data_IF_872436211411
#
_entry.id   IF_872436211411
#
_cell.length_a   1.000
_cell.length_b   1.000
_cell.length_c   1.000
_cell.angle_alpha   90.00
_cell.angle_beta   90.00
_cell.angle_gamma   90.00
#
_symmetry.space_group_name_H-M   'P 1'
#
loop_
_entity.id
_entity.type
_entity.pdbx_description
1 polymer ?
#
# COMPACT_ATOMS: atom_id res chain seq x y z
N UNK A 1 15.24 12.27 -21.91
CA UNK A 1 14.43 13.20 -22.06
C UNK A 1 14.19 13.54 -20.42
N UNK A 2 13.97 14.42 -20.07
CA UNK A 2 13.61 14.79 -18.79
C UNK A 2 12.71 14.41 -18.34
N UNK A 3 12.67 13.59 -17.32
CA UNK A 3 11.20 13.66 -16.90
C UNK A 3 10.88 14.87 -15.66
N UNK A 4 9.66 15.44 -16.75
CA UNK A 4 9.08 16.65 -15.92
C UNK A 4 7.74 15.96 -15.38
N UNK A 5 8.10 16.22 -14.21
CA UNK A 5 7.00 16.18 -13.02
C UNK A 5 6.33 17.25 -13.32
N UNK A 6 4.62 16.22 -13.31
CA UNK A 6 3.64 17.64 -12.89
C UNK A 6 3.93 18.66 -11.95
N UNK A 7 3.27 20.11 -12.29
CA UNK A 7 3.83 20.88 -11.01
C UNK A 7 2.78 20.28 -9.60
N UNK A 8 2.74 20.35 -8.49
CA UNK A 8 2.23 20.21 -7.52
C UNK A 8 2.05 20.97 -6.20
N UNK A 9 1.46 21.29 -5.16
CA UNK A 9 1.01 22.01 -4.02
C UNK A 9 1.17 21.47 -3.28
N UNK A 10 2.17 21.57 -2.07
CA UNK A 10 2.07 20.75 -0.81
C UNK A 10 1.80 21.40 -0.08
N UNK A 11 1.23 21.37 1.15
CA UNK A 11 0.46 22.49 2.40
C UNK A 11 0.79 21.65 3.53
N UNK A 12 1.56 22.11 4.54
CA UNK A 12 1.41 21.58 5.70
C UNK A 12 -0.25 22.34 6.65
N UNK A 13 -0.66 21.43 7.11
CA UNK A 13 -2.08 21.80 7.49
C UNK A 13 -1.93 21.66 8.64
N UNK A 14 -1.65 20.89 9.85
CA UNK A 14 -1.42 20.79 11.23
C UNK A 14 0.05 19.91 11.54
N UNK A 15 0.49 19.41 12.53
CA UNK A 15 1.33 18.21 13.06
C UNK A 15 0.74 17.72 12.54
N UNK A 16 1.87 16.52 11.42
CA UNK A 16 1.51 15.27 11.19
C UNK A 16 0.41 15.52 10.10
N UNK A 17 -0.33 16.71 9.83
CA UNK A 17 -1.39 16.75 8.40
C UNK A 17 -0.52 17.50 7.43
N UNK A 18 -0.72 16.82 6.66
CA UNK A 18 -0.70 17.43 4.69
C UNK A 18 -1.19 17.43 3.63
N UNK A 19 -1.54 18.22 2.72
CA UNK A 19 -2.40 17.85 1.63
C UNK A 19 -1.09 18.22 0.34
N UNK A 20 -1.57 17.46 -0.37
CA UNK A 20 -0.59 17.23 -1.87
C UNK A 20 -1.72 17.61 -2.91
N UNK A 21 -1.64 18.40 -3.88
CA UNK A 21 -2.32 19.01 -4.98
C UNK A 21 -1.87 19.06 -6.00
N UNK A 22 -1.93 17.50 -7.01
CA UNK A 22 -1.29 17.69 -8.27
C UNK A 22 -2.51 17.84 -9.46
N UNK A 23 -2.21 19.29 -10.36
CA UNK A 23 -3.09 19.70 -11.22
C UNK A 23 -2.80 18.68 -12.50
N UNK A 24 -3.96 18.21 -12.55
CA UNK A 24 -3.96 17.22 -14.11
C UNK A 24 -5.27 17.40 -14.57
N UNK A 25 -5.45 18.46 -15.46
CA UNK A 25 -6.75 18.84 -16.19
C UNK A 25 -6.48 17.69 -17.46
N UNK A 26 -5.36 17.34 -18.01
CA UNK A 26 -5.56 15.97 -19.27
C UNK A 26 -6.10 14.73 -18.95
N UNK A 27 -6.39 14.85 -17.34
CA UNK A 27 -6.92 13.31 -17.42
C UNK A 27 -8.43 13.26 -17.14
N UNK A 28 -9.72 12.49 -17.52
CA UNK A 28 -11.03 12.38 -17.97
C UNK A 28 -11.53 12.25 -16.40
N UNK A 29 -10.79 11.60 -15.21
CA UNK A 29 -10.91 11.52 -14.07
C UNK A 29 -10.14 12.00 -12.99
N UNK A 30 -10.62 12.07 -11.62
CA UNK A 30 -9.64 12.46 -10.85
C UNK A 30 -9.69 11.52 -9.70
N UNK A 31 -8.29 11.78 -8.87
CA UNK A 31 -7.66 10.35 -7.54
C UNK A 31 -7.89 11.24 -6.72
N UNK A 32 -8.67 11.28 -5.31
CA UNK A 32 -8.35 11.98 -4.31
C UNK A 32 -8.80 10.98 -2.95
N UNK A 33 -7.50 10.89 -1.82
CA UNK A 33 -7.08 10.21 -1.04
C UNK A 33 -7.18 10.56 0.32
N UNK A 34 -7.07 9.77 1.42
CA UNK A 34 -6.99 10.06 2.67
C UNK A 34 -5.97 8.80 3.33
N UNK A 35 -4.80 9.55 3.60
CA UNK A 35 -3.98 8.30 3.89
C UNK A 35 -3.89 8.00 5.51
N UNK A 36 -3.47 7.21 6.44
CA UNK A 36 -3.34 7.66 7.70
C UNK A 36 -2.57 6.54 8.17
N UNK A 37 -1.58 7.03 8.34
CA UNK A 37 -0.01 5.95 9.12
C UNK A 37 -0.07 6.04 10.45
N UNK A 38 -0.54 4.66 10.87
CA UNK A 38 0.08 4.59 12.51
C UNK A 38 1.22 3.44 12.48
N UNK A 39 1.52 3.85 14.09
CA UNK A 39 2.57 2.54 14.29
C UNK A 39 2.04 1.05 13.89
N UNK A 40 2.57 0.25 13.43
CA UNK A 40 2.06 -1.37 13.10
C UNK A 40 2.33 -2.22 14.94
N UNK A 41 0.96 -1.75 15.35
CA UNK A 41 0.81 -2.99 16.73
C UNK A 41 0.17 -3.84 16.34
N UNK A 42 0.58 -5.00 16.86
CA UNK A 42 -0.09 -6.62 16.84
C UNK A 42 -1.95 -6.63 17.15
N UNK A 43 -1.66 -5.88 18.06
CA UNK A 43 -3.49 -5.85 19.14
C UNK A 43 -4.38 -5.00 17.94
N UNK A 44 -3.57 -3.95 17.64
CA UNK A 44 -4.09 -2.82 17.13
C UNK A 44 -4.59 -2.85 15.58
N UNK A 45 -3.71 -3.89 14.74
CA UNK A 45 -3.76 -3.50 13.29
C UNK A 45 -5.40 -3.88 12.72
N UNK A 46 -5.91 -5.34 13.54
CA UNK A 46 -7.41 -5.60 12.82
C UNK A 46 -8.21 -4.44 13.17
N UNK A 47 -8.04 -3.81 14.66
CA UNK A 47 -9.07 -2.41 15.03
C UNK A 47 -9.15 -1.84 13.98
N UNK A 48 -8.12 -1.15 13.24
CA UNK A 48 -7.21 -0.30 12.69
C UNK A 48 -8.26 -0.37 11.08
N UNK A 49 -8.14 -1.60 10.59
CA UNK A 49 -8.96 -2.18 9.00
C UNK A 49 -10.00 -2.03 9.32
N UNK A 50 -10.51 -2.47 10.97
CA UNK A 50 -12.07 -2.58 10.60
C UNK A 50 -12.83 -1.02 10.55
N UNK A 51 -11.65 -0.55 11.62
CA UNK A 51 -12.55 0.94 11.67
C UNK A 51 -12.75 1.75 10.20
N UNK A 52 -11.89 1.50 9.23
CA UNK A 52 -11.05 2.34 7.75
C UNK A 52 -12.42 1.94 7.50
N UNK A 53 -12.76 0.38 7.31
CA UNK A 53 -13.77 -0.59 6.42
C UNK A 53 -15.03 0.04 7.07
N UNK A 54 -15.68 0.44 8.38
CA UNK A 54 -16.68 0.77 8.64
C UNK A 54 -17.13 2.26 8.15
N UNK A 55 -16.04 3.27 8.35
CA UNK A 55 -16.25 4.31 7.73
C UNK A 55 -16.82 4.34 6.71
N UNK A 56 -16.10 3.45 5.70
CA UNK A 56 -16.20 3.80 4.21
C UNK A 56 -17.67 3.19 3.64
N UNK A 57 -18.25 2.57 4.48
CA UNK A 57 -19.65 2.60 3.79
C UNK A 57 -20.97 3.45 4.91
N UNK A 58 -21.15 3.60 5.50
CA UNK A 58 -21.97 4.55 6.27
C UNK A 58 -21.83 5.93 6.68
N UNK A 59 -22.17 6.51 6.87
CA UNK A 59 -21.59 7.88 7.93
C UNK A 59 -23.50 8.46 7.99
N UNK A 60 -22.81 9.40 8.90
CA UNK A 60 -24.12 10.40 9.56
C UNK A 60 -24.93 10.97 8.46
N UNK A 61 -24.20 11.27 7.39
CA UNK A 61 -24.74 11.94 6.22
C UNK A 61 -25.25 10.95 5.06
N UNK A 62 -24.63 9.77 5.30
CA UNK A 62 -25.44 8.62 4.42
C UNK A 62 -25.87 7.01 5.58
N UNK A 63 -26.95 7.29 6.09
CA UNK A 63 -26.91 6.27 7.21
C UNK A 63 -27.07 4.80 6.81
N UNK A 64 -26.96 4.51 5.78
CA UNK A 64 -26.76 3.19 4.93
C UNK A 64 -26.65 3.35 3.36
N UNK A 65 -26.24 1.89 2.84
CA UNK A 65 -25.48 2.08 2.17
C UNK A 65 -26.31 2.12 0.47
N UNK A 66 -27.59 2.51 0.50
CA UNK A 66 -28.38 3.13 -0.43
C UNK A 66 -27.89 4.30 -0.70
N UNK A 67 -28.70 5.42 0.77
CA UNK A 67 -27.77 7.03 0.53
C UNK A 67 -26.79 7.00 -0.20
N UNK A 68 -25.53 6.09 0.10
CA UNK A 68 -24.39 6.05 -0.06
C UNK A 68 -23.90 6.33 -1.58
N UNK A 69 -24.52 5.13 -2.20
CA UNK A 69 -24.84 4.71 -3.76
C UNK A 69 -25.75 5.56 -4.59
N UNK A 70 -26.58 6.14 -3.64
CA UNK A 70 -27.10 7.24 -4.55
C UNK A 70 -26.60 8.03 -4.46
N UNK A 71 -25.68 9.03 -3.34
CA UNK A 71 -24.60 10.43 -3.37
C UNK A 71 -23.84 9.85 -4.31
N UNK A 72 -23.25 8.44 -4.77
CA UNK A 72 -21.89 8.67 -5.42
C UNK A 72 -22.82 8.37 -7.12
N UNK A 73 -23.93 8.14 -6.92
CA UNK A 73 -24.50 8.29 -8.85
C UNK A 73 -24.69 9.90 -8.82
N UNK A 74 -25.24 10.36 -7.79
CA UNK A 74 -25.31 12.25 -8.04
C UNK A 74 -23.68 12.59 -8.23
N UNK A 75 -23.16 11.91 -8.20
CA UNK A 75 -21.51 12.16 -8.58
C UNK A 75 -20.79 12.00 -9.76
N UNK A 76 -21.63 11.45 -11.10
CA UNK A 76 -21.84 10.65 -11.97
C UNK A 76 -20.78 9.24 -12.05
N UNK A 77 -21.26 8.34 -10.97
CA UNK A 77 -20.50 7.13 -10.36
C UNK A 77 -19.69 6.72 -10.19
N UNK A 78 -19.01 7.80 -9.08
CA UNK A 78 -17.97 7.87 -8.69
C UNK A 78 -17.56 6.38 -7.60
N UNK A 79 -16.43 6.26 -7.21
CA UNK A 79 -15.81 4.78 -6.77
C UNK A 79 -14.88 4.98 -5.27
N UNK A 80 -15.71 4.92 -4.48
CA UNK A 80 -14.85 4.61 -3.32
C UNK A 80 -13.81 3.20 -3.70
N UNK A 81 -13.00 3.51 -2.74
CA UNK A 81 -11.48 2.20 -2.56
C UNK A 81 -11.21 2.39 -1.07
N UNK A 82 -11.03 1.07 -0.35
CA UNK A 82 -10.31 1.17 0.76
C UNK A 82 -9.39 0.30 0.97
N UNK A 83 -8.35 0.65 1.39
CA UNK A 83 -6.83 -0.51 1.54
C UNK A 83 -6.02 -0.23 3.21
N UNK A 84 -5.51 -1.30 3.27
CA UNK A 84 -4.84 -1.79 4.77
C UNK A 84 -3.62 -2.34 4.25
N UNK A 85 -2.31 -1.49 4.31
CA UNK A 85 -1.09 -1.57 3.51
C UNK A 85 0.21 -1.74 4.71
N UNK A 86 1.26 -1.91 4.52
CA UNK A 86 2.22 -1.74 5.65
C UNK A 86 3.44 -1.25 4.88
N UNK A 87 4.44 -0.62 5.22
CA UNK A 87 5.65 0.17 5.32
C UNK A 87 6.69 0.67 6.57
N UNK A 88 7.61 -0.02 6.48
CA UNK A 88 8.25 0.12 7.69
C UNK A 88 8.12 -0.31 8.79
N UNK A 89 8.35 0.58 9.94
CA UNK A 89 7.02 0.20 11.09
C UNK A 89 5.79 0.55 11.17
N UNK A 90 5.06 0.87 9.92
CA UNK A 90 3.64 1.57 9.64
C UNK A 90 2.60 0.62 9.31
N UNK A 91 1.02 0.96 9.64
CA UNK A 91 -0.06 0.59 8.82
C UNK A 91 -0.54 1.70 8.51
N UNK A 92 -0.79 1.77 7.10
CA UNK A 92 -0.74 2.92 5.98
C UNK A 92 -2.66 2.55 5.93
N UNK A 93 -3.31 2.97 6.39
CA UNK A 93 -5.22 3.19 5.90
C UNK A 93 -5.02 3.64 5.02
N UNK A 94 -5.84 3.26 4.03
CA UNK A 94 -6.38 4.72 2.94
C UNK A 94 -7.71 4.11 2.44
N UNK A 95 -8.10 5.87 2.42
CA UNK A 95 -9.74 5.53 1.55
C UNK A 95 -8.91 6.64 0.28
N UNK A 96 -10.40 6.40 -0.38
CA UNK A 96 -9.92 6.78 -1.97
C UNK A 96 -11.17 6.95 -2.64
N UNK A 97 -11.24 8.03 -3.20
CA UNK A 97 -12.62 8.09 -4.41
C UNK A 97 -12.22 8.46 -5.59
N UNK A 98 -12.45 7.74 -6.63
CA UNK A 98 -12.73 8.32 -8.00
C UNK A 98 -13.85 8.67 -9.02
N UNK A 99 -13.29 9.93 -9.08
CA UNK A 99 -14.69 10.73 -9.94
C UNK A 99 -14.52 11.41 -11.10
N UNK A 100 -15.38 11.94 -11.78
CA UNK A 100 -15.13 12.35 -13.41
C UNK A 100 -14.65 13.37 -13.28
N UNK A 101 -14.10 14.10 -14.30
CA UNK A 101 -13.41 15.64 -14.21
C UNK A 101 -14.50 16.49 -14.27
N UNK A 102 -14.27 17.66 -13.65
CA UNK A 102 -15.50 18.66 -13.06
C UNK A 102 -15.90 19.45 -14.62
N UNK A 103 -14.95 19.51 -16.12
CA UNK A 103 -15.41 19.80 -17.21
C UNK A 103 -16.35 18.91 -17.80
N UNK A 104 -16.58 17.34 -17.42
CA UNK A 104 -17.94 16.85 -17.96
C UNK A 104 -19.20 17.07 -17.13
N UNK A 105 -19.31 18.02 -16.40
CA UNK A 105 -20.59 17.79 -15.22
C UNK A 105 -21.05 18.84 -15.93
N UNK A 106 -23.09 18.44 -15.94
CA UNK A 106 -23.94 18.83 -16.63
C UNK A 106 -23.94 20.21 -16.79
N UNK A 107 -23.98 20.60 -15.03
CA UNK A 107 -24.51 21.63 -14.71
C UNK A 107 -23.46 22.75 -13.98
N UNK A 108 -22.07 22.95 -14.06
CA UNK A 108 -21.31 23.15 -13.41
C UNK A 108 -20.59 22.81 -12.18
N UNK A 109 -21.54 21.65 -11.92
CA UNK A 109 -21.22 21.49 -10.30
C UNK A 109 -19.63 21.03 -10.36
N UNK A 110 -18.81 21.00 -9.21
CA UNK A 110 -17.75 21.05 -8.67
C UNK A 110 -17.36 19.68 -8.09
N UNK A 111 -17.49 18.16 -8.67
CA UNK A 111 -17.41 17.16 -8.92
C UNK A 111 -15.65 16.70 -7.60
N UNK A 112 -15.08 17.28 -8.06
CA UNK A 112 -13.60 16.62 -7.28
C UNK A 112 -14.06 17.27 -5.77
N UNK A 113 -14.26 18.29 -5.69
CA UNK A 113 -14.82 18.95 -4.22
C UNK A 113 -15.95 18.44 -3.26
N UNK A 114 -16.67 17.89 -4.54
CA UNK A 114 -17.78 17.11 -3.47
C UNK A 114 -17.14 15.78 -3.36
N UNK A 115 -16.57 14.81 -4.37
CA UNK A 115 -16.04 14.00 -3.42
C UNK A 115 -15.01 13.83 -2.75
N UNK A 116 -14.45 14.67 -2.48
CA UNK A 116 -13.19 15.09 -0.91
C UNK A 116 -14.30 15.75 0.27
N UNK A 117 -15.43 16.03 -0.07
CA UNK A 117 -16.16 16.18 1.35
C UNK A 117 -16.83 14.81 1.97
N UNK A 118 -17.12 13.96 0.72
CA UNK A 118 -18.33 13.09 0.47
C UNK A 118 -17.08 11.92 1.38
N UNK A 119 -15.63 11.93 1.02
CA UNK A 119 -14.57 11.24 1.69
C UNK A 119 -14.32 11.61 3.44
N UNK A 120 -14.55 12.90 3.45
CA UNK A 120 -14.64 13.74 4.83
C UNK A 120 -15.38 13.34 6.04
N UNK A 121 -16.77 13.45 5.20
CA UNK A 121 -17.83 13.36 5.81
C UNK A 121 -17.40 11.76 6.42
N UNK A 122 -17.48 10.78 5.65
CA UNK A 122 -17.21 9.23 5.72
C UNK A 122 -16.42 9.20 7.06
N UNK A 123 -14.76 9.42 6.98
CA UNK A 123 -13.83 9.42 8.30
C UNK A 123 -14.18 10.22 9.24
N UNK A 124 -14.25 11.57 9.11
CA UNK A 124 -14.80 12.57 10.51
C UNK A 124 -16.33 12.24 11.09
N UNK A 125 -17.14 11.66 10.68
CA UNK A 125 -18.57 12.17 10.64
C UNK A 125 -19.44 10.82 10.66
N UNK A 126 -18.55 9.54 11.28
CA UNK A 126 -19.73 8.27 10.92
C UNK A 126 -20.88 8.29 11.58
N UNK A 127 -21.36 6.98 10.79
CA UNK A 127 -22.77 6.36 11.99
C UNK A 127 -22.36 6.04 13.10
N UNK A 128 -22.64 6.51 14.44
CA UNK A 128 -22.54 6.08 15.62
C UNK A 128 -23.97 6.23 16.31
N UNK A 129 -24.26 4.48 16.89
CA UNK A 129 -25.15 4.72 17.98
C UNK A 129 -25.16 5.76 19.36
N UNK A 130 -26.10 5.57 19.85
CA UNK A 130 -26.57 6.53 20.72
C UNK A 130 -25.65 6.90 21.94
N UNK A 131 -25.12 5.05 22.18
CA UNK A 131 -23.56 4.82 23.48
C UNK A 131 -21.83 5.68 22.74
N UNK A 132 -22.14 5.97 21.21
CA UNK A 132 -21.20 6.95 20.62
C UNK A 132 -19.95 5.65 20.12
N UNK A 133 -20.64 4.96 19.79
CA UNK A 133 -19.93 3.21 19.42
C UNK A 133 -20.41 2.86 18.02
N UNK A 134 -19.35 2.11 17.35
CA UNK A 134 -20.03 1.11 15.89
C UNK A 134 -20.62 0.62 16.10
N UNK A 135 -21.96 0.25 15.58
CA UNK A 135 -23.19 -0.55 15.62
C UNK A 135 -22.26 -2.08 16.06
N UNK A 136 -22.65 -3.13 16.93
CA UNK A 136 -22.86 -4.18 16.48
C UNK A 136 -22.56 -4.61 14.95
N UNK A 137 -24.06 -4.83 14.76
CA UNK A 137 -24.54 -5.11 13.27
C UNK A 137 -23.06 -5.01 11.79
N UNK A 138 -22.73 -3.24 12.24
CA UNK A 138 -21.27 -3.04 11.73
C UNK A 138 -20.32 -3.45 11.32
N UNK A 139 -19.71 -3.96 12.67
CA UNK A 139 -18.81 -4.56 13.02
C UNK A 139 -19.08 -6.31 12.88
N UNK A 140 -19.54 -6.48 12.81
CA UNK A 140 -20.10 -7.72 12.13
C UNK A 140 -19.93 -8.35 10.58
N UNK A 141 -20.39 -7.40 10.02
CA UNK A 141 -20.32 -7.01 8.39
C UNK A 141 -18.58 -6.95 8.01
N UNK A 142 -18.25 -5.86 8.68
CA UNK A 142 -16.96 -5.41 8.40
C UNK A 142 -15.78 -6.71 8.57
N UNK A 143 -16.29 -7.16 9.19
CA UNK A 143 -15.35 -8.32 10.51
C UNK A 143 -15.62 -9.95 9.16
N UNK A 144 -16.59 -9.96 8.58
CA UNK A 144 -16.29 -10.99 7.76
C UNK A 144 -15.77 -10.81 6.58
N UNK A 145 -16.15 -9.68 6.01
CA UNK A 145 -15.28 -9.17 4.49
C UNK A 145 -13.85 -9.20 4.84
N UNK A 146 -13.25 -8.67 6.05
CA UNK A 146 -11.60 -9.01 6.37
C UNK A 146 -11.48 -10.14 6.34
N UNK A 147 -12.31 -11.36 7.24
CA UNK A 147 -11.83 -12.51 7.36
C UNK A 147 -11.82 -13.11 5.85
N UNK A 148 -12.70 -12.92 5.24
CA UNK A 148 -12.96 -13.36 3.77
C UNK A 148 -11.54 -12.78 2.74
N UNK A 149 -11.12 -11.75 2.96
CA UNK A 149 -9.75 -11.17 2.64
C UNK A 149 -9.05 -12.13 2.91
N UNK A 150 -8.54 -12.54 4.13
CA UNK A 150 -7.30 -13.12 4.73
C UNK A 150 -7.61 -14.59 4.29
N UNK A 151 -9.15 -15.01 4.06
CA UNK A 151 -8.98 -16.76 3.54
C UNK A 151 -8.11 -16.57 1.98
N UNK A 152 -8.82 -16.05 1.48
CA UNK A 152 -8.36 -15.31 0.01
C UNK A 152 -7.00 -15.27 -0.19
N UNK A 153 -6.21 -14.50 0.82
CA UNK A 153 -4.84 -14.62 1.25
C UNK A 153 -3.73 -15.54 1.02
N UNK A 154 -4.35 -16.48 1.80
CA UNK A 154 -4.04 -17.73 2.08
C UNK A 154 -3.79 -18.75 1.09
N UNK A 155 -5.37 -18.88 0.20
CA UNK A 155 -5.30 -19.32 -0.94
C UNK A 155 -4.59 -19.16 -1.95
N UNK A 156 -4.05 -18.08 -2.08
CA UNK A 156 -3.47 -17.65 -3.41
C UNK A 156 -2.02 -17.98 -2.93
N UNK A 157 -1.53 -19.34 -3.03
CA UNK A 157 0.01 -19.87 -2.55
C UNK A 157 1.27 -18.73 -3.06
N UNK A 158 1.19 -18.52 -4.16
CA UNK A 158 1.93 -16.92 -4.41
C UNK A 158 2.24 -15.67 -2.86
N UNK A 159 1.48 -15.24 -3.14
CA UNK A 159 1.25 -14.24 -1.83
C UNK A 159 1.23 -14.76 -0.44
N UNK A 160 0.72 -16.00 -0.30
CA UNK A 160 1.22 -16.72 0.68
C UNK A 160 2.30 -17.48 1.26
N UNK A 161 3.40 -17.65 0.35
CA UNK A 161 4.65 -18.25 0.52
C UNK A 161 5.18 -17.27 0.88
N UNK A 162 4.91 -15.72 -0.11
CA UNK A 162 5.60 -14.40 0.47
C UNK A 162 5.38 -13.53 2.05
N UNK A 163 4.05 -14.17 2.34
CA UNK A 163 3.91 -13.63 4.12
C UNK A 163 4.50 -14.91 5.02
N UNK A 164 4.36 -15.75 4.80
CA UNK A 164 5.18 -17.05 5.66
C UNK A 164 6.86 -16.60 5.87
N UNK A 165 7.40 -16.28 4.43
CA UNK A 165 8.76 -15.87 4.81
C UNK A 165 9.27 -14.50 5.51
N UNK A 166 8.11 -13.79 5.37
CA UNK A 166 8.32 -12.70 6.24
C UNK A 166 7.57 -12.71 7.39
N UNK A 167 6.78 -13.79 7.78
CA UNK A 167 6.60 -14.33 9.34
C UNK A 167 8.32 -15.23 10.26
N UNK A 168 8.68 -15.19 9.16
CA UNK A 168 10.05 -15.95 9.49
C UNK A 168 10.86 -15.08 9.72
N UNK A 169 11.15 -14.58 8.39
CA UNK A 169 12.28 -13.37 8.41
C UNK A 169 12.35 -12.27 9.43
N UNK A 170 11.46 -11.74 9.42
CA UNK A 170 10.85 -10.55 10.34
C UNK A 170 10.19 -10.89 12.02
N UNK A 171 10.85 -12.41 12.38
CA UNK A 171 10.29 -12.81 13.88
C UNK A 171 10.62 -11.41 14.65
N UNK A 172 9.80 -10.96 15.35
CA UNK A 172 10.02 -9.80 16.13
C UNK A 172 10.04 -8.86 16.09
N UNK A 173 9.78 -9.12 14.75
CA UNK A 173 9.63 -6.98 14.09
C UNK A 173 8.22 -6.82 13.80
N UNK A 174 7.85 -5.79 13.97
CA UNK A 174 6.24 -5.38 13.59
C UNK A 174 5.78 -5.49 12.49
N UNK A 175 7.08 -5.54 11.43
CA UNK A 175 6.72 -5.75 9.43
C UNK A 175 6.37 -7.17 9.34
N UNK A 176 6.11 -8.20 10.02
CA UNK A 176 5.47 -9.26 10.21
C UNK A 176 3.81 -9.80 10.11
N UNK A 177 3.20 -8.54 10.73
CA UNK A 177 2.21 -8.13 11.14
C UNK A 177 1.42 -8.00 9.68
N UNK A 178 0.62 -8.84 10.08
CA UNK A 178 -0.42 -8.18 8.65
C UNK A 178 -1.56 -7.18 8.77
N UNK A 179 -1.47 -6.48 7.93
CA UNK A 179 -2.37 -4.81 8.25
C UNK A 179 -3.57 -5.14 8.44
N UNK A 180 -4.40 -6.34 8.12
CA UNK A 180 -5.92 -6.50 7.94
C UNK A 180 -5.91 -7.25 9.24
N UNK A 181 -4.86 -7.60 9.89
CA UNK A 181 -4.76 -8.32 11.56
C UNK A 181 -4.70 -9.60 11.11
N UNK A 182 -4.81 -10.38 12.18
CA UNK A 182 -5.58 -11.87 12.25
C UNK A 182 -7.01 -12.56 12.23
N UNK A 183 -6.85 -13.91 12.19
CA UNK A 183 -8.04 -14.45 12.11
C UNK A 183 -8.58 -14.16 14.14
N UNK A 184 -7.81 -14.53 14.66
CA UNK A 184 -7.87 -14.19 16.28
C UNK A 184 -8.27 -12.75 16.81
N UNK A 185 -7.57 -11.96 16.33
CA UNK A 185 -7.74 -10.25 16.47
C UNK A 185 -8.95 -9.78 15.49
N UNK A 186 -9.69 -9.67 14.73
CA UNK A 186 -10.31 -10.07 14.11
C UNK A 186 -12.04 -10.49 15.03
N UNK A 187 -11.63 -11.55 15.22
CA UNK A 187 -12.67 -13.05 16.36
C UNK A 187 -13.27 -11.37 17.50
N UNK A 188 -11.37 -11.00 17.87
CA UNK A 188 -11.80 -10.67 19.14
C UNK A 188 -11.98 -8.86 19.43
N UNK A 189 -12.33 -8.58 17.94
CA UNK A 189 -12.79 -7.29 18.26
C UNK A 189 -14.20 -6.62 18.54
N UNK A 190 -14.44 -5.86 18.93
CA UNK A 190 -15.49 -5.07 19.91
C UNK A 190 -16.18 -4.11 19.00
N UNK A 191 -17.29 -3.20 19.13
CA UNK A 191 -17.52 -1.80 19.34
C UNK A 191 -16.62 -0.79 19.49
N UNK A 192 -16.51 -1.31 20.69
CA UNK A 192 -15.42 -0.55 21.80
C UNK A 192 -14.37 -0.55 21.38
N UNK A 193 -13.63 -1.42 20.96
CA UNK A 193 -12.25 -1.59 20.29
C UNK A 193 -11.42 -0.75 18.87
N UNK A 194 -12.66 -0.77 18.19
CA UNK A 194 -12.77 -0.74 17.26
C UNK A 194 -13.11 1.25 16.81
N UNK A 195 -13.97 1.65 17.76
CA UNK A 195 -14.56 2.95 17.59
C UNK A 195 -13.34 3.79 18.63
N UNK A 196 -12.37 2.89 18.99
CA UNK A 196 -11.13 3.62 19.72
C UNK A 196 -10.34 3.93 19.15
N UNK A 197 -9.73 2.89 18.35
CA UNK A 197 -9.23 2.66 17.58
C UNK A 197 -9.44 3.75 15.87
N UNK A 198 -10.46 3.94 15.95
CA UNK A 198 -10.98 4.98 14.82
C UNK A 198 -10.78 6.62 15.50
N UNK A 199 -10.80 6.88 16.83
CA UNK A 199 -10.84 7.93 17.27
C UNK A 199 -9.16 8.32 17.20
N UNK A 200 -8.39 7.46 17.74
CA UNK A 200 -6.93 7.07 17.75
C UNK A 200 -6.03 7.94 16.57
N UNK A 201 -6.57 6.81 15.53
CA UNK A 201 -6.33 7.13 13.93
C UNK A 201 -6.63 8.86 13.65
N UNK A 202 -7.56 8.85 13.92
CA UNK A 202 -8.04 10.76 13.77
C UNK A 202 -7.08 11.54 14.76
N UNK A 203 -6.38 11.22 15.83
CA UNK A 203 -5.85 11.40 16.56
C UNK A 203 -4.54 12.03 16.50
N UNK A 204 -4.04 10.70 16.51
CA UNK A 204 -2.57 10.36 16.20
C UNK A 204 -1.44 10.54 14.84
N UNK A 205 -2.57 10.34 13.96
CA UNK A 205 -1.90 9.49 12.73
C UNK A 205 -1.04 10.56 12.15
N UNK A 206 0.23 9.91 11.00
CA UNK A 206 0.27 10.81 10.10
C UNK A 206 -0.76 10.91 8.90
N UNK A 207 -1.70 12.07 8.60
CA UNK A 207 -2.53 11.95 7.69
C UNK A 207 -1.90 12.89 6.15
N UNK A 208 -2.29 12.84 5.42
CA UNK A 208 -1.81 12.79 3.96
C UNK A 208 -2.54 12.97 3.12
N UNK A 209 -3.83 14.15 2.85
CA UNK A 209 -4.58 14.32 2.05
C UNK A 209 -3.68 14.32 0.29
N UNK A 210 -4.25 13.78 -0.51
CA UNK A 210 -3.58 13.67 -2.22
C UNK A 210 -5.32 14.61 -3.04
N UNK A 211 -5.02 15.26 -4.00
CA UNK A 211 -6.30 15.77 -4.82
C UNK A 211 -5.10 15.71 -6.34
N UNK A 212 -5.07 14.90 -7.14
CA UNK A 212 -5.13 14.24 -8.20
C UNK A 212 -6.11 15.14 -9.40
N UNK A 213 -5.46 16.22 -9.71
CA UNK A 213 -7.12 16.45 -11.27
C UNK A 213 -7.11 18.29 -10.78
N UNK A 214 -8.71 18.07 -10.79
CA UNK A 214 -9.23 19.46 -11.38
C UNK A 214 -9.57 20.51 -9.83
N UNK A 215 -9.39 19.71 -8.60
CA UNK A 215 -9.69 20.57 -7.38
C UNK A 215 -8.69 21.96 -6.96
N UNK A 216 -9.22 22.83 -6.65
CA UNK A 216 -8.89 23.72 -6.36
C UNK A 216 -8.06 23.60 -4.78
N UNK A 217 -6.83 23.54 -4.90
CA UNK A 217 -5.85 23.68 -3.66
C UNK A 217 -6.28 24.06 -2.37
N UNK A 218 -6.44 25.40 -2.52
CA UNK A 218 -6.68 26.41 -1.44
C UNK A 218 -8.53 25.84 -0.88
N UNK A 219 -9.23 25.57 -1.15
CA UNK A 219 -10.86 24.88 -1.34
C UNK A 219 -10.64 23.90 -0.62
N UNK A 220 -9.42 22.80 -1.11
CA UNK A 220 -9.36 21.65 -0.29
C UNK A 220 -8.56 21.75 0.69
N UNK A 221 -7.44 22.30 1.10
CA UNK A 221 -6.82 23.15 2.56
C UNK A 221 -8.49 23.42 3.37
N UNK A 222 -9.16 24.60 2.65
CA UNK A 222 -10.23 25.21 4.11
C UNK A 222 -11.02 23.95 4.83
N UNK A 223 -11.21 23.13 3.68
CA UNK A 223 -12.30 21.94 3.70
C UNK A 223 -11.31 20.86 4.94
N UNK A 224 -10.68 20.53 4.54
CA UNK A 224 -9.42 19.66 5.98
C UNK A 224 -9.46 20.31 7.22
N UNK A 225 -8.96 21.57 7.51
CA UNK A 225 -8.82 22.54 8.35
C UNK A 225 -9.97 22.41 9.57
N UNK A 226 -11.34 22.46 8.47
CA UNK A 226 -12.72 23.14 9.28
C UNK A 226 -12.86 21.56 9.71
N UNK A 227 -12.32 20.40 9.03
CA UNK A 227 -12.90 18.67 9.83
C UNK A 227 -11.83 18.57 10.92
N UNK A 228 -10.65 19.30 10.66
CA UNK A 228 -9.61 18.94 11.98
C UNK A 228 -9.96 20.06 13.16
N UNK A 229 -10.83 21.19 13.14
CA UNK A 229 -11.51 22.03 14.16
C UNK A 229 -11.99 20.99 15.15
N UNK A 230 -12.27 20.18 14.80
CA UNK A 230 -13.33 18.91 15.97
C UNK A 230 -12.34 17.83 16.43
N UNK A 231 -11.50 17.94 15.85
CA UNK A 231 -10.28 16.51 16.07
C UNK A 231 -9.15 17.32 17.60
N UNK A 232 -9.04 16.78 18.56
CA UNK A 232 -7.90 17.14 19.05
C UNK A 232 -6.72 16.45 18.87
N UNK A 233 -6.25 16.86 18.25
CA UNK A 233 -4.86 16.23 17.60
C UNK A 233 -3.62 15.47 18.42
N UNK A 234 -2.95 14.49 18.42
CA UNK A 234 -1.99 14.65 18.98
C UNK A 234 -0.94 13.68 18.20
N UNK A 235 -0.78 14.12 17.85
CA UNK A 235 0.43 13.03 16.40
C UNK A 235 1.53 12.68 17.59
N UNK A 236 2.52 11.83 17.37
CA UNK A 236 3.82 11.56 17.49
C UNK A 236 4.39 11.14 16.78
N UNK A 237 5.75 11.39 15.94
CA UNK A 237 6.69 11.14 14.63
C UNK A 237 6.16 9.45 14.85
N UNK A 238 6.20 8.81 13.41
CA UNK A 238 6.19 7.31 13.18
C UNK A 238 7.23 6.56 13.99
N UNK A 239 7.15 5.29 14.20
CA UNK A 239 8.66 4.73 14.29
C UNK A 239 9.81 4.27 13.36
N UNK A 240 10.63 4.62 13.77
CA UNK A 240 11.92 4.33 12.59
C UNK A 240 11.91 2.84 12.46
N UNK A 241 11.86 2.27 10.86
CA UNK A 241 11.68 0.75 10.31
C UNK A 241 13.56 0.17 11.43
N UNK A 242 12.69 -0.59 12.26
CA UNK A 242 14.32 -1.77 13.03
C UNK A 242 14.75 -2.47 11.76
N UNK A 243 16.13 -1.62 11.75
CA UNK A 243 16.88 -2.18 10.59
C UNK A 243 18.10 -3.53 11.06
N UNK A 244 17.82 -4.12 10.33
CA UNK A 244 19.04 -5.51 10.36
C UNK A 244 20.10 -5.68 8.87
N UNK A 245 21.02 -5.81 9.68
CA UNK A 245 21.80 -5.64 8.24
C UNK A 245 22.45 -7.15 7.59
N UNK A 246 22.47 -7.77 8.52
CA UNK A 246 22.64 -9.13 7.85
C UNK A 246 21.83 -10.24 8.84
N UNK A 247 21.20 -11.42 8.42
CA UNK A 247 21.06 -12.27 9.30
C UNK A 247 22.34 -13.37 9.52
N UNK A 248 22.32 -13.83 10.78
CA UNK A 248 23.13 -14.15 11.80
C UNK A 248 23.15 -15.75 11.14
N UNK A 249 21.82 -16.70 11.18
CA UNK A 249 22.30 -18.18 10.26
C UNK A 249 20.62 -17.72 9.58
N UNK A 250 21.28 -18.71 8.20
CA UNK A 250 20.07 -18.82 7.09
C UNK A 250 18.67 -19.73 7.46
N UNK A 251 17.67 -19.61 7.57
CA UNK A 251 16.26 -20.53 7.63
C UNK A 251 15.67 -21.04 6.94
N UNK A 252 15.83 -22.27 6.38
CA UNK A 252 15.22 -23.20 5.84
C UNK A 252 13.80 -23.56 6.07
N UNK A 253 12.89 -23.28 5.84
CA UNK A 253 11.45 -23.99 6.24
C UNK A 253 10.53 -24.33 4.86
N UNK A 254 10.08 -25.59 4.84
CA UNK A 254 9.38 -26.05 3.94
C UNK A 254 7.79 -26.68 4.79
N UNK A 255 6.81 -26.13 4.17
CA UNK A 255 5.53 -26.81 4.07
C UNK A 255 5.02 -27.75 2.66
N UNK A 256 4.32 -28.15 3.34
CA UNK A 256 3.55 -29.73 2.15
C UNK A 256 2.28 -29.28 1.66
N UNK A 257 1.83 -28.85 0.58
CA UNK A 257 0.44 -29.03 0.51
C UNK A 257 0.50 -29.57 -0.91
N UNK A 258 -0.98 -29.87 -1.11
CA UNK A 258 -1.47 -30.28 -2.75
C UNK A 258 -1.37 -29.37 -3.76
N UNK A 259 -0.77 -28.94 -4.39
CA UNK A 259 -0.61 -28.17 -4.97
C UNK A 259 -0.18 -28.65 -6.21
N UNK A 260 -0.26 -27.84 -7.39
CA UNK A 260 0.42 -28.52 -8.87
C UNK A 260 1.85 -27.81 -8.89
N UNK A 261 2.10 -26.73 -8.33
CA UNK A 261 3.55 -26.18 -8.48
C UNK A 261 3.87 -25.67 -6.80
N UNK A 262 5.47 -26.01 -6.94
CA UNK A 262 6.08 -25.80 -5.48
C UNK A 262 6.34 -23.81 -5.73
N UNK A 263 6.07 -22.98 -4.44
CA UNK A 263 6.31 -21.67 -4.37
C UNK A 263 7.01 -21.74 -3.96
N UNK A 264 8.37 -20.98 -4.36
CA UNK A 264 9.84 -20.83 -3.44
C UNK A 264 10.33 -19.24 -3.20
N UNK A 265 10.38 -19.12 -2.28
CA UNK A 265 10.55 -17.78 -1.68
C UNK A 265 11.93 -17.52 -0.84
N UNK A 266 13.01 -16.62 -1.50
CA UNK A 266 14.00 -16.19 -0.92
C UNK A 266 14.35 -14.64 -0.51
N UNK A 267 14.75 -14.85 0.91
CA UNK A 267 14.27 -13.23 1.36
C UNK A 267 15.77 -12.83 1.94
N UNK A 268 16.66 -12.20 1.22
CA UNK A 268 17.48 -11.42 1.28
C UNK A 268 17.70 -10.21 2.55
N UNK A 269 18.82 -10.20 3.67
CA UNK A 269 18.87 -9.00 4.26
C UNK A 269 19.75 -7.71 3.52
N UNK A 270 19.91 -6.70 2.99
CA UNK A 270 20.82 -5.89 2.57
C UNK A 270 20.98 -4.80 3.74
N UNK A 271 22.62 -5.00 3.97
CA UNK A 271 22.89 -3.57 4.88
C UNK A 271 23.17 -2.52 3.72
N UNK A 272 21.72 -1.87 4.00
CA UNK A 272 21.46 -0.50 3.58
C UNK A 272 20.26 -0.06 4.32
N UNK A 273 20.15 0.83 4.47
CA UNK A 273 19.13 2.37 5.72
C UNK A 273 18.38 2.62 4.89
N UNK A 274 17.17 2.60 4.76
CA UNK A 274 16.04 3.57 3.75
C UNK A 274 16.50 4.91 3.22
N UNK A 275 16.91 5.32 3.86
CA UNK A 275 17.81 7.08 3.28
C UNK A 275 18.94 7.01 3.19
N UNK A 276 19.87 5.41 2.69
CA UNK A 276 20.76 5.72 2.30
C UNK A 276 20.94 6.05 0.57
N UNK A 277 21.97 6.89 0.30
CA UNK A 277 21.79 7.48 -0.97
C UNK A 277 22.36 6.65 -2.10
N UNK A 278 22.74 5.16 -1.69
CA UNK A 278 22.84 4.11 -3.10
C UNK A 278 21.67 3.35 -3.06
N UNK A 279 20.70 3.61 -2.55
CA UNK A 279 19.09 2.81 -2.42
C UNK A 279 18.35 2.85 -4.08
N UNK A 280 18.81 4.14 -4.91
CA UNK A 280 18.76 3.82 -6.33
C UNK A 280 19.65 2.62 -6.59
N UNK A 281 21.12 3.22 -6.78
CA UNK A 281 21.61 1.82 -6.89
C UNK A 281 21.26 0.44 -6.70
N UNK A 282 20.67 0.32 -5.45
CA UNK A 282 20.32 -1.10 -5.09
C UNK A 282 18.80 -1.50 -6.12
N UNK A 283 18.09 -0.69 -5.91
CA UNK A 283 16.74 -1.21 -7.14
C UNK A 283 17.16 -1.23 -8.61
N UNK A 284 18.42 -0.27 -9.17
CA UNK A 284 18.37 -1.27 -10.40
C UNK A 284 19.28 -2.21 -10.24
N UNK A 285 20.39 -2.78 -9.22
CA UNK A 285 20.45 -4.02 -8.87
C UNK A 285 19.47 -4.64 -9.08
N UNK A 286 18.38 -4.48 -8.16
CA UNK A 286 17.89 -5.54 -7.93
C UNK A 286 16.40 -5.93 -9.14
N UNK A 287 16.33 -5.05 -9.95
CA UNK A 287 16.25 -4.81 -11.47
C UNK A 287 16.83 -5.46 -12.45
N UNK A 288 18.00 -5.21 -12.48
CA UNK A 288 18.69 -6.35 -13.37
C UNK A 288 18.49 -7.73 -12.71
N UNK A 289 18.52 -7.77 -11.51
CA UNK A 289 18.74 -9.48 -11.00
C UNK A 289 17.26 -10.26 -11.45
N UNK A 290 15.74 -9.48 -11.38
CA UNK A 290 14.94 -10.27 -11.30
C UNK A 290 13.40 -9.22 -11.48
N UNK A 291 14.24 -8.20 -12.29
CA UNK A 291 12.78 -7.20 -12.14
C UNK A 291 12.04 -6.76 -13.44
N UNK A 292 12.56 -7.80 -14.67
CA UNK A 292 11.32 -8.37 -15.54
C UNK A 292 12.39 -9.14 -16.76
N UNK A 293 11.55 -9.25 -18.02
CA UNK A 293 11.64 -9.95 -18.92
C UNK A 293 13.45 -10.33 -19.36
N UNK A 294 14.19 -8.92 -19.20
CA UNK A 294 15.10 -9.16 -19.23
C UNK A 294 16.56 -9.10 -18.23
N UNK A 295 15.27 -9.71 -17.33
CA UNK A 295 16.22 -10.02 -15.96
C UNK A 295 17.23 -11.02 -15.92
N UNK A 296 18.37 -11.37 -15.58
CA UNK A 296 19.12 -12.32 -15.14
C UNK A 296 18.24 -13.44 -14.99
N UNK A 297 17.54 -13.52 -13.76
CA UNK A 297 16.10 -15.08 -13.41
C UNK A 297 15.28 -14.81 -14.28
N UNK A 298 14.77 -13.68 -15.09
CA UNK A 298 14.21 -14.35 -16.09
C UNK A 298 14.65 -15.05 -17.28
N UNK A 299 15.24 -14.46 -17.66
CA UNK A 299 16.34 -14.97 -18.99
C UNK A 299 17.06 -16.54 -18.37
N UNK A 300 17.81 -16.64 -17.29
CA UNK A 300 18.83 -17.96 -17.05
C UNK A 300 17.98 -18.75 -16.39
N UNK A 301 17.25 -18.51 -15.63
CA UNK A 301 16.14 -19.35 -14.40
C UNK A 301 14.76 -19.82 -15.84
N UNK A 302 14.44 -19.12 -15.59
CA UNK A 302 13.40 -19.77 -16.32
C UNK A 302 13.29 -19.75 -17.54
N UNK A 303 14.10 -19.14 -18.51
CA UNK A 303 13.47 -18.97 -19.97
C UNK A 303 15.20 -20.19 -20.59
N UNK A 304 15.90 -20.16 -20.21
CA UNK A 304 17.01 -20.75 -20.75
C UNK A 304 17.06 -22.26 -19.92
N UNK A 305 17.07 -22.15 -18.67
CA UNK A 305 17.02 -23.69 -18.17
C UNK A 305 15.76 -24.19 -17.63
N UNK A 306 14.82 -23.52 -17.98
CA UNK A 306 13.52 -24.29 -17.66
C UNK A 306 13.54 -24.90 -16.27
N UNK A 307 13.63 -24.07 -15.40
CA UNK A 307 13.68 -24.34 -14.02
C UNK A 307 12.47 -24.01 -13.36
N UNK A 308 11.67 -23.06 -13.87
CA UNK A 308 10.45 -22.64 -13.01
C UNK A 308 9.52 -21.73 -14.20
N UNK A 309 8.86 -21.21 -13.51
CA UNK A 309 7.30 -21.00 -14.50
C UNK A 309 7.23 -19.10 -14.35
N UNK A 310 7.66 -18.81 -13.00
CA UNK A 310 8.34 -17.62 -13.00
C UNK A 310 9.29 -17.55 -12.05
N UNK A 311 10.36 -16.24 -12.12
CA UNK A 311 11.12 -15.84 -11.26
C UNK A 311 11.36 -14.67 -11.26
N UNK A 312 11.46 -13.78 -10.40
CA UNK A 312 11.37 -12.24 -9.94
C UNK A 312 11.99 -11.76 -8.48
N UNK A 313 12.85 -10.84 -8.47
CA UNK A 313 13.38 -9.94 -7.33
C UNK A 313 12.17 -8.56 -6.87
N UNK A 314 12.34 -8.68 -6.02
CA UNK A 314 11.65 -7.07 -5.24
C UNK A 314 12.75 -6.40 -4.00
N UNK A 315 12.90 -5.23 -4.08
CA UNK A 315 13.28 -4.63 -3.26
C UNK A 315 12.21 -3.82 -2.36
N UNK A 316 12.40 -4.20 -1.39
CA UNK A 316 11.63 -3.69 -0.29
C UNK A 316 12.48 -2.49 0.60
N UNK A 317 12.89 -1.64 -0.05
CA UNK A 317 13.63 0.01 0.96
C UNK A 317 12.99 -0.21 1.97
N UNK A 318 11.87 0.44 2.90
CA UNK A 318 11.40 0.52 3.98
C UNK A 318 12.01 -0.38 5.01
N UNK A 319 12.50 -1.32 4.65
CA UNK A 319 12.65 -2.57 5.81
C UNK A 319 13.64 -3.14 5.08
N UNK A 320 14.74 -2.99 3.97
CA UNK A 320 16.09 -3.25 4.01
C UNK A 320 15.87 -5.11 3.48
N UNK A 321 15.52 -5.58 2.46
CA UNK A 321 15.57 -6.46 2.15
C UNK A 321 15.56 -6.57 0.75
N UNK A 322 15.56 -7.79 0.22
CA UNK A 322 14.98 -8.25 -1.46
C UNK A 322 14.82 -10.06 -0.82
N UNK A 323 13.36 -9.88 -1.81
CA UNK A 323 13.08 -11.25 -1.97
C UNK A 323 12.75 -12.05 -3.61
N UNK A 324 12.86 -12.99 -3.40
CA UNK A 324 12.99 -13.63 -4.87
C UNK A 324 11.62 -14.30 -4.89
N UNK A 325 10.89 -14.74 -5.57
CA UNK A 325 9.74 -14.98 -5.94
C UNK A 325 9.94 -16.13 -6.58
N UNK A 326 9.95 -17.62 -7.16
CA UNK A 326 9.96 -18.73 -7.87
C UNK A 326 8.79 -19.41 -8.14
N UNK A 327 8.12 -20.17 -9.11
CA UNK A 327 7.09 -21.03 -9.08
C UNK A 327 7.85 -22.13 -9.66
N UNK A 328 8.31 -23.85 -9.42
CA UNK A 328 8.74 -24.28 -9.73
C UNK A 328 8.14 -25.44 -9.42
N UNK A 329 8.42 -26.74 -10.08
CA UNK A 329 8.37 -28.33 -9.72
C UNK A 329 9.34 -28.59 -8.54
N UNK A 330 8.30 -29.16 -7.80
CA UNK A 330 9.39 -29.71 -6.07
C UNK A 330 10.64 -29.98 -6.43
N UNK A 331 10.76 -30.93 -7.90
CA UNK A 331 11.73 -31.42 -8.27
C UNK A 331 13.20 -30.71 -8.66
N UNK A 332 12.48 -29.27 -9.03
CA UNK A 332 13.70 -28.29 -9.42
C UNK A 332 13.74 -27.34 -8.16
N UNK A 333 13.21 -27.22 -7.20
CA UNK A 333 13.36 -26.22 -6.43
C UNK A 333 15.16 -25.77 -5.96
N UNK A 334 16.03 -27.45 -5.64
CA UNK A 334 17.34 -27.52 -5.05
C UNK A 334 17.91 -26.83 -6.01
N UNK A 335 17.49 -27.11 -7.67
CA UNK A 335 18.38 -26.76 -9.08
C UNK A 335 18.11 -25.17 -9.22
N UNK A 336 17.21 -24.31 -9.07
CA UNK A 336 16.20 -23.41 -9.00
C UNK A 336 16.86 -22.24 -7.98
N UNK A 337 17.09 -22.76 -6.21
CA UNK A 337 17.86 -22.14 -5.87
C UNK A 337 19.47 -21.82 -5.88
N UNK A 338 20.19 -22.94 -6.34
CA UNK A 338 21.38 -23.01 -7.09
C UNK A 338 21.70 -22.13 -8.11
N UNK A 339 21.26 -21.89 -8.73
CA UNK A 339 20.92 -20.99 -9.76
C UNK A 339 20.64 -19.26 -9.53
N UNK A 340 19.82 -19.40 -8.61
CA UNK A 340 19.27 -17.90 -8.62
C UNK A 340 21.03 -17.84 -7.80
N UNK A 341 20.87 -18.09 -6.83
CA UNK A 341 22.84 -17.71 -6.45
C UNK A 341 23.74 -17.53 -7.47
N UNK A 342 23.95 -18.72 -8.28
CA UNK A 342 25.01 -18.35 -9.44
C UNK A 342 24.50 -16.75 -10.50
N UNK A 343 23.46 -16.85 -10.63
CA UNK A 343 22.86 -15.60 -11.51
C UNK A 343 23.74 -14.47 -10.39
N UNK A 344 23.28 -14.47 -9.28
CA UNK A 344 23.78 -13.49 -8.19
C UNK A 344 25.50 -13.05 -7.99
N UNK A 345 25.87 -14.19 -8.17
CA UNK A 345 27.14 -14.04 -8.18
C UNK A 345 28.19 -13.89 -9.70
N UNK A 346 27.25 -13.79 -10.61
CA UNK A 346 27.21 -13.21 -12.23
C UNK A 346 27.25 -11.35 -12.21
N UNK A 347 26.38 -11.35 -11.79
CA UNK A 347 26.07 -10.00 -11.38
C UNK A 347 27.11 -9.10 -10.87
N UNK A 348 27.54 -9.99 -9.59
CA UNK A 348 28.79 -9.39 -8.67
C UNK A 348 30.22 -9.16 -9.08
N UNK A 349 29.92 -10.19 -10.30
CA UNK A 349 31.35 -10.51 -11.27
C UNK A 349 31.63 -9.27 -12.51
N UNK A 350 30.15 -8.92 -12.46
CA UNK A 350 30.28 -7.67 -13.69
C UNK A 350 29.45 -8.27 -14.84
N UNK A 351 29.21 -9.28 -14.85
CA UNK A 351 28.86 -9.88 -16.19
C UNK A 351 26.68 -9.56 -16.28
N UNK A 352 26.56 -8.02 -16.20
CA UNK A 352 24.89 -7.90 -16.56
C UNK A 352 25.11 -6.61 -17.26
N UNK A 353 26.04 -6.61 -18.02
CA UNK A 353 25.80 -5.18 -19.24
C UNK A 353 24.85 -4.64 -19.98
N UNK A 354 23.97 -6.08 -20.54
CA UNK A 354 23.06 -5.89 -21.49
C UNK A 354 21.87 -5.88 -20.95
N UNK A 355 21.79 -6.94 -19.62
CA UNK A 355 20.98 -6.28 -18.48
C UNK A 355 20.75 -4.97 -17.92
N UNK A 356 21.60 -4.75 -17.63
CA UNK A 356 21.22 -2.95 -17.11
C UNK A 356 21.24 -2.16 -17.77
N UNK A 357 21.28 -2.25 -19.36
CA UNK A 357 21.28 -1.28 -20.46
C UNK A 357 19.45 -1.11 -20.47
N UNK A 358 19.12 -2.69 -20.61
CA UNK A 358 17.37 -3.04 -20.75
C UNK A 358 16.88 -2.83 -19.38
N UNK A 359 17.33 -3.10 -18.41
CA UNK A 359 16.63 -2.12 -16.93
C UNK A 359 16.39 -0.78 -17.02
N UNK A 360 17.94 -0.22 -17.70
CA UNK A 360 17.62 1.79 -17.98
C UNK A 360 16.69 1.81 -18.90
N UNK A 361 16.45 1.16 -19.72
CA UNK A 361 15.22 1.82 -20.53
C UNK A 361 14.15 1.51 -19.55
N UNK A 362 13.97 0.51 -19.42
CA UNK A 362 12.55 0.00 -18.76
C UNK A 362 11.84 0.99 -17.69
N UNK A 363 12.89 1.32 -16.78
CA UNK A 363 12.56 2.14 -15.71
C UNK A 363 12.34 3.72 -16.28
N UNK A 364 13.32 3.98 -17.19
CA UNK A 364 12.76 5.26 -17.63
C UNK A 364 11.15 5.19 -17.89
N UNK A 365 10.76 4.12 -18.75
CA UNK A 365 9.59 3.69 -19.18
C UNK A 365 8.30 3.80 -17.92
N UNK A 366 8.91 3.38 -17.38
CA UNK A 366 7.65 2.70 -16.33
C UNK A 366 8.11 3.74 -15.12
N UNK A 367 9.13 4.80 -15.02
CA UNK A 367 9.03 6.61 -14.74
C UNK A 367 7.85 7.52 -15.46
N UNK A 368 8.14 7.20 -16.63
CA UNK A 368 7.40 8.16 -17.80
C UNK A 368 5.56 7.57 -17.57
N UNK A 369 5.34 6.30 -17.15
CA UNK A 369 4.00 5.88 -17.43
C UNK A 369 3.87 6.23 -16.05
N UNK A 370 4.38 6.84 -15.23
CA UNK A 370 3.27 7.46 -13.63
C UNK A 370 2.82 8.63 -14.23
N UNK A 371 3.44 9.00 -14.84
CA UNK A 371 2.15 10.59 -15.30
C UNK A 371 1.14 10.02 -15.99
N UNK A 372 1.03 8.98 -16.79
CA UNK A 372 -0.11 8.64 -17.82
C UNK A 372 -1.79 8.29 -17.07
N UNK A 373 -1.71 8.10 -15.68
CA UNK A 373 -2.77 8.25 -15.32
C UNK A 373 -3.04 8.85 -13.80
N UNK A 374 -4.01 9.61 -13.36
CA UNK A 374 -4.41 10.23 -12.06
C UNK A 374 -3.95 9.28 -10.67
N UNK A 375 -4.66 7.94 -10.91
CA UNK A 375 -3.86 6.86 -9.80
C UNK A 375 -2.66 6.67 -9.68
N UNK A 376 -1.44 6.44 -10.65
CA UNK A 376 -0.34 6.37 -10.56
C UNK A 376 0.57 7.83 -10.03
N UNK A 377 0.22 9.05 -10.89
CA UNK A 377 0.62 10.01 -10.19
C UNK A 377 0.40 9.98 -8.38
N UNK A 378 -1.17 9.45 -8.13
CA UNK A 378 -1.09 9.80 -7.01
C UNK A 378 -0.31 8.98 -6.23
N UNK A 379 -0.24 7.23 -6.18
CA UNK A 379 0.39 6.17 -5.58
C UNK A 379 1.89 6.57 -5.55
N UNK A 380 2.41 7.57 -6.69
CA UNK A 380 4.07 7.84 -6.83
C UNK A 380 3.89 8.73 -5.75
N UNK A 381 3.30 9.99 -5.46
CA UNK A 381 3.66 11.05 -4.86
C UNK A 381 3.45 10.66 -3.42
N UNK A 382 1.95 9.86 -2.94
CA UNK A 382 1.73 9.42 -1.47
C UNK A 382 2.78 8.37 -1.20
N UNK A 383 3.25 7.43 -1.89
CA UNK A 383 4.53 6.91 -1.06
C UNK A 383 6.01 7.41 -0.74
N UNK A 384 5.84 8.67 -1.80
CA UNK A 384 7.47 9.11 -0.86
C UNK A 384 7.23 10.39 0.09
N UNK A 385 5.75 10.79 0.06
CA UNK A 385 5.57 11.64 1.33
C UNK A 385 5.27 11.04 2.60
N UNK A 386 4.99 9.46 2.42
CA UNK A 386 4.52 8.64 3.49
C UNK A 386 6.02 8.24 3.90
N UNK A 387 6.94 8.02 3.10
CA UNK A 387 8.32 7.41 3.62
C UNK A 387 8.82 8.56 4.49
N UNK A 388 8.82 9.65 3.86
CA UNK A 388 9.67 10.60 4.48
C UNK A 388 8.97 11.30 6.00
#
# INVERSE_FOLDING_TARGET
GSFILTDYVQKKIAPGVELLAVPAGRFKTNELAIHLAVPMEEQMAANYALAISAVSRKGKAYPDMRALHLQLDKLYGAAISVTANKSGGCQILKMGITTLDDRFALDDEKIAEAGLELLMNLLFDPLLGEDGLFSPADIETERRVLLEKLAAEENEKRLYAVMQMQQIMFAGDPYRINPKGTKETLLAATPESVTAAWRRMLRESKMLVTVVGSTDPEAACAALRRRLEGVERAYQPMPTPHFVARCEQVKDVRESEKIRQGKLVLGFRVNMRPDDPLAPAMRSFCDVFGGGPYSKLFMNVREKMSLCYYCSARFARQNSYIFIQCGCEEENMDKAVAEILHQLEMIRDGDCKAELESSRIAMIDALDGVADTPNGLENWYAARLLDD
#
